data_IF_255231410070
#
_entry.id   IF_255231410070
#
_cell.length_a   1.000
_cell.length_b   1.000
_cell.length_c   1.000
_cell.angle_alpha   90.00
_cell.angle_beta   90.00
_cell.angle_gamma   90.00
#
_symmetry.space_group_name_H-M   'P 1'
#
loop_
_entity.id
_entity.type
_entity.pdbx_description
1 polymer ?
#
# COMPACT_ATOMS: atom_id res chain seq x y z
N UNK A 1 -17.84 -22.20 13.49
CA UNK A 1 -17.71 -21.06 12.62
C UNK A 1 -16.37 -21.49 11.68
N UNK A 2 -17.08 -21.12 10.41
CA UNK A 2 -15.72 -22.19 9.19
C UNK A 2 -16.54 -21.63 7.74
N UNK A 3 -15.93 -22.29 6.65
CA UNK A 3 -16.46 -22.10 5.11
C UNK A 3 -17.88 -22.70 4.83
N UNK A 4 -18.17 -23.72 5.84
CA UNK A 4 -20.23 -24.06 5.63
C UNK A 4 -20.34 -23.09 6.17
N UNK A 5 -20.15 -22.06 7.20
CA UNK A 5 -21.04 -20.98 8.21
C UNK A 5 -21.18 -19.74 7.07
N UNK A 6 -20.12 -19.32 6.42
CA UNK A 6 -20.42 -18.46 5.26
C UNK A 6 -21.37 -18.72 4.02
N UNK A 7 -20.83 -19.72 3.38
CA UNK A 7 -21.59 -20.47 2.43
C UNK A 7 -23.52 -20.74 2.86
N UNK A 8 -23.69 -21.02 4.45
CA UNK A 8 -25.05 -20.74 4.61
C UNK A 8 -25.61 -19.52 4.07
N UNK A 9 -24.89 -18.82 4.77
CA UNK A 9 -25.06 -17.18 4.70
C UNK A 9 -25.36 -16.40 3.77
N UNK A 10 -23.94 -16.79 2.33
CA UNK A 10 -24.26 -16.54 1.11
C UNK A 10 -25.51 -17.32 0.47
N UNK A 11 -26.38 -18.61 0.70
CA UNK A 11 -27.14 -19.07 0.09
C UNK A 11 -28.66 -18.02 0.85
N UNK A 12 -28.68 -17.77 1.44
CA UNK A 12 -29.42 -16.99 2.63
C UNK A 12 -29.92 -15.55 1.59
N UNK A 13 -28.85 -15.17 1.84
CA UNK A 13 -28.50 -13.80 1.24
C UNK A 13 -29.12 -13.44 -0.25
N UNK A 14 -28.42 -14.85 -0.99
CA UNK A 14 -29.70 -14.62 -2.57
C UNK A 14 -30.69 -15.16 -2.39
N UNK A 15 -30.94 -15.88 -1.32
CA UNK A 15 -32.80 -16.38 -1.79
C UNK A 15 -33.73 -15.71 -1.04
N UNK A 16 -33.21 -15.53 0.14
CA UNK A 16 -34.39 -14.48 1.13
C UNK A 16 -33.97 -12.78 0.31
N UNK A 17 -32.96 -12.30 -0.17
CA UNK A 17 -32.98 -11.02 -0.65
C UNK A 17 -32.76 -10.54 -2.01
N UNK A 18 -32.11 -11.83 -2.50
CA UNK A 18 -31.91 -11.58 -4.18
C UNK A 18 -30.58 -11.15 -4.45
N UNK A 19 -30.04 -10.86 -2.95
CA UNK A 19 -28.48 -10.40 -3.02
C UNK A 19 -27.44 -11.36 -3.35
N UNK A 20 -26.76 -11.07 -4.46
CA UNK A 20 -25.51 -11.84 -5.46
C UNK A 20 -24.09 -11.39 -4.56
N UNK A 21 -23.55 -11.89 -3.80
CA UNK A 21 -22.41 -12.00 -2.66
C UNK A 21 -21.13 -12.34 -3.42
N UNK A 22 -19.91 -11.42 -3.70
CA UNK A 22 -18.67 -12.22 -4.02
C UNK A 22 -17.97 -12.05 -2.72
N UNK A 23 -17.41 -13.39 -2.65
CA UNK A 23 -16.52 -13.63 -1.33
C UNK A 23 -15.04 -13.79 -2.34
N UNK A 24 -14.18 -12.92 -2.06
CA UNK A 24 -12.93 -13.00 -2.78
C UNK A 24 -12.16 -13.27 -1.06
N UNK A 25 -10.50 -13.59 -2.00
CA UNK A 25 -9.82 -13.44 -0.73
C UNK A 25 -9.55 -12.55 -0.04
N UNK A 26 -9.10 -12.31 1.42
CA UNK A 26 -9.10 -10.81 2.23
C UNK A 26 -7.77 -10.47 1.72
N UNK A 27 -8.04 -9.45 1.94
CA UNK A 27 -7.25 -8.71 1.82
C UNK A 27 -5.78 -8.14 2.91
N UNK A 28 -4.84 -8.79 2.71
CA UNK A 28 -3.74 -8.18 3.13
C UNK A 28 -3.41 -6.93 3.51
N UNK A 29 -3.07 -6.28 4.61
CA UNK A 29 -2.56 -4.64 5.00
C UNK A 29 -0.84 -4.88 5.09
N UNK A 30 -0.21 -5.06 4.00
CA UNK A 30 1.27 -5.04 3.97
C UNK A 30 1.93 -3.71 4.48
N UNK A 31 2.61 -3.66 5.43
CA UNK A 31 3.71 -2.40 5.33
C UNK A 31 5.11 -2.72 5.49
N UNK A 32 5.74 -1.52 4.38
CA UNK A 32 6.72 -1.20 3.96
C UNK A 32 7.93 -1.05 5.33
N UNK A 33 8.82 -1.53 5.45
CA UNK A 33 10.17 -1.10 6.48
C UNK A 33 11.60 -1.26 5.76
N UNK A 34 12.35 -0.42 6.44
CA UNK A 34 13.77 -0.52 5.40
C UNK A 34 14.22 -1.56 6.46
N UNK A 35 15.06 -2.56 5.85
CA UNK A 35 15.40 -3.79 6.11
C UNK A 35 17.46 -3.36 6.96
N UNK A 36 17.69 -2.41 6.39
CA UNK A 36 19.21 -1.59 6.68
C UNK A 36 18.91 0.07 6.82
N UNK A 37 20.54 0.22 7.65
CA UNK A 37 20.62 1.73 7.22
C UNK A 37 21.18 2.26 5.69
N UNK A 38 20.01 2.69 5.26
CA UNK A 38 20.22 3.49 4.25
C UNK A 38 21.22 5.04 4.23
N UNK A 39 21.28 5.96 3.21
CA UNK A 39 21.80 6.87 3.06
C UNK A 39 21.69 6.96 1.65
N UNK A 40 21.09 7.91 1.27
CA UNK A 40 21.06 8.58 -0.07
C UNK A 40 21.00 10.59 -0.74
N UNK A 41 21.89 10.61 -1.19
CA UNK A 41 22.28 12.00 -1.76
C UNK A 41 21.04 12.27 -2.52
N UNK A 42 20.40 13.19 -2.93
CA UNK A 42 19.83 13.55 -4.54
C UNK A 42 20.36 15.03 -4.70
N UNK A 43 20.80 15.23 -5.90
CA UNK A 43 21.32 16.30 -6.26
C UNK A 43 20.38 16.89 -7.42
N UNK A 44 19.46 17.84 -7.19
CA UNK A 44 18.54 18.37 -7.96
C UNK A 44 19.26 19.40 -8.18
N UNK A 45 19.81 19.87 -10.05
CA UNK A 45 20.21 20.84 -10.49
C UNK A 45 19.29 21.12 -11.32
N UNK A 46 18.63 22.54 -11.47
CA UNK A 46 17.71 23.22 -12.29
C UNK A 46 18.21 24.52 -13.15
N UNK A 47 17.66 25.27 -13.84
CA UNK A 47 17.85 26.60 -14.47
C UNK A 47 16.29 27.70 -14.85
N UNK A 48 16.32 28.05 -13.65
CA UNK A 48 15.46 28.95 -13.55
C UNK A 48 15.43 30.11 -14.10
N UNK A 49 15.10 31.28 -15.29
CA UNK A 49 15.59 32.58 -15.56
C UNK A 49 17.40 32.86 -15.28
N UNK A 50 18.19 32.23 -16.14
CA UNK A 50 19.30 32.16 -16.65
C UNK A 50 20.39 32.19 -14.82
N UNK A 51 19.40 31.66 -13.82
CA UNK A 51 20.38 31.57 -12.77
C UNK A 51 20.54 29.65 -12.68
N UNK A 52 21.50 29.01 -12.33
CA UNK A 52 21.84 27.84 -11.82
C UNK A 52 21.24 27.62 -10.69
N UNK A 53 20.18 27.01 -10.18
CA UNK A 53 19.71 26.59 -8.89
C UNK A 53 20.28 25.04 -8.90
N UNK A 54 20.85 24.72 -7.82
CA UNK A 54 21.53 23.52 -7.42
C UNK A 54 21.37 23.20 -5.83
N UNK A 55 20.65 21.86 -5.88
CA UNK A 55 19.82 21.68 -4.60
C UNK A 55 20.60 20.22 -4.16
N UNK A 56 21.16 19.85 -3.13
CA UNK A 56 21.66 18.88 -2.47
C UNK A 56 20.84 18.10 -1.37
N UNK A 57 20.35 17.79 -1.74
CA UNK A 57 19.56 17.08 -0.04
C UNK A 57 20.14 15.39 0.09
N UNK A 58 20.68 14.96 1.56
CA UNK A 58 21.30 13.59 1.92
C UNK A 58 20.24 13.42 2.58
N UNK A 59 19.69 12.26 2.32
CA UNK A 59 18.66 11.50 3.76
C UNK A 59 19.15 10.50 3.90
N UNK A 60 19.18 9.83 5.36
CA UNK A 60 19.82 8.73 6.29
C UNK A 60 18.63 8.02 6.80
N UNK A 61 18.31 6.53 6.56
CA UNK A 61 17.07 5.66 7.33
C UNK A 61 17.20 5.05 7.68
N UNK A 62 16.89 4.64 9.10
CA UNK A 62 17.38 3.44 9.60
C UNK A 62 16.29 2.94 10.39
N UNK A 63 16.61 1.09 10.26
CA UNK A 63 15.25 0.95 10.61
C UNK A 63 15.01 0.47 12.38
N UNK A 64 13.76 0.99 12.62
CA UNK A 64 13.14 0.89 13.94
C UNK A 64 12.59 -0.62 14.30
#
# INVERSE_FOLDING_TARGET
MGELHIDIIRDRLKREYGLETYLGPLNVNYRESPRKNVQQTIVWNSHINERHATISITLSIEPI
#
